data_IF_579420206012
#
_entry.id   IF_579420206012
#
_cell.length_a   1.000
_cell.length_b   1.000
_cell.length_c   1.000
_cell.angle_alpha   90.00
_cell.angle_beta   90.00
_cell.angle_gamma   90.00
#
_symmetry.space_group_name_H-M   'P 1'
#
loop_
_entity.id
_entity.type
_entity.pdbx_description
1 polymer ?
#
# COMPACT_ATOMS: atom_id res chain seq x y z
N UNK A 1 1.37 13.31 1.26
CA UNK A 1 1.35 14.50 2.04
C UNK A 1 1.95 14.38 3.47
N UNK A 2 2.96 15.54 4.23
CA UNK A 2 3.23 15.31 5.10
C UNK A 2 2.45 16.70 6.15
N UNK A 3 1.91 15.99 7.40
CA UNK A 3 0.98 17.69 8.10
C UNK A 3 2.16 17.46 9.46
N UNK A 4 1.97 18.63 9.66
CA UNK A 4 2.48 18.98 11.00
C UNK A 4 1.56 18.60 12.14
N UNK A 5 1.67 17.51 12.98
CA UNK A 5 0.50 17.24 14.14
C UNK A 5 0.44 18.28 15.10
N UNK A 6 1.26 19.32 15.33
CA UNK A 6 0.82 20.65 16.46
C UNK A 6 -0.19 21.30 16.12
N UNK A 7 -0.40 21.94 14.67
CA UNK A 7 -1.57 22.73 14.39
C UNK A 7 -1.90 22.46 13.06
N UNK A 8 -1.92 21.10 12.65
CA UNK A 8 -2.42 20.60 10.97
C UNK A 8 -2.37 21.32 9.72
N UNK A 9 -0.91 22.26 9.50
CA UNK A 9 -0.45 22.24 8.16
C UNK A 9 0.52 21.44 7.75
N UNK A 10 0.31 21.74 6.34
CA UNK A 10 0.49 20.73 5.38
C UNK A 10 2.76 21.30 5.48
N UNK A 11 3.07 20.33 5.43
CA UNK A 11 4.38 20.82 5.34
C UNK A 11 4.98 20.31 4.03
N UNK A 12 5.08 19.08 3.74
CA UNK A 12 5.59 18.88 2.32
C UNK A 12 4.23 17.76 1.37
N UNK A 13 4.74 17.65 0.13
CA UNK A 13 3.90 16.74 -0.49
C UNK A 13 4.30 15.87 -1.47
N UNK A 14 4.33 15.04 -1.91
CA UNK A 14 4.40 13.94 -3.02
C UNK A 14 2.82 13.58 -4.28
N UNK A 15 3.59 14.27 -5.40
CA UNK A 15 2.22 13.08 -6.21
C UNK A 15 2.45 11.92 -6.36
N UNK A 16 1.70 10.92 -6.00
CA UNK A 16 1.58 9.74 -6.28
C UNK A 16 0.89 9.20 -7.50
N UNK A 17 0.28 10.34 -8.58
CA UNK A 17 -0.03 9.88 -9.44
C UNK A 17 -1.70 9.59 -9.52
N UNK A 18 -2.94 9.48 -8.20
CA UNK A 18 -3.68 8.84 -8.38
C UNK A 18 -4.38 8.92 -6.46
N UNK A 19 -5.07 8.17 -6.76
CA UNK A 19 -5.95 7.79 -5.79
C UNK A 19 -5.14 7.13 -4.69
N UNK A 20 -4.38 7.30 -3.59
CA UNK A 20 -3.73 6.34 -2.34
C UNK A 20 -5.16 5.69 -1.69
N UNK A 21 -5.00 4.96 -1.32
CA UNK A 21 -6.02 4.13 -0.86
C UNK A 21 -5.54 3.27 -0.12
N UNK A 22 -4.37 2.89 0.17
CA UNK A 22 -3.70 2.20 1.62
C UNK A 22 -2.47 2.91 1.55
N UNK A 23 -1.64 2.92 2.97
CA UNK A 23 -0.73 3.38 3.75
C UNK A 23 -0.65 2.92 4.99
N UNK A 24 1.04 2.16 5.02
CA UNK A 24 1.35 1.73 6.14
C UNK A 24 2.48 2.67 6.31
N UNK A 25 3.63 2.28 7.79
CA UNK A 25 4.75 2.84 8.25
C UNK A 25 5.65 1.17 8.31
N UNK A 26 6.62 1.18 8.29
CA UNK A 26 7.72 0.00 7.91
C UNK A 26 9.28 0.48 8.47
N UNK A 27 9.88 0.66 9.59
CA UNK A 27 10.96 1.01 9.60
C UNK A 27 11.19 2.71 9.39
N UNK A 28 12.05 3.23 8.92
CA UNK A 28 12.14 4.52 8.69
C UNK A 28 11.48 5.18 7.87
N UNK A 29 10.45 3.96 7.02
CA UNK A 29 9.94 4.72 5.30
C UNK A 29 8.24 4.53 5.86
N UNK A 30 7.76 5.08 4.83
CA UNK A 30 6.36 5.27 4.63
C UNK A 30 6.02 4.03 3.35
N UNK A 31 5.12 3.52 3.04
CA UNK A 31 4.26 2.79 1.62
C UNK A 31 3.08 3.15 1.34
N UNK A 32 3.01 3.46 0.66
CA UNK A 32 1.29 4.36 -0.53
C UNK A 32 1.25 3.05 -1.64
N UNK A 33 -0.02 2.82 -1.29
CA UNK A 33 -0.87 1.82 -2.71
C UNK A 33 -2.03 2.69 -2.98
N UNK A 34 -2.22 2.44 -3.92
CA UNK A 34 -3.54 2.52 -4.93
C UNK A 34 -4.43 2.55 -6.31
N UNK A 35 -5.10 3.31 -6.69
CA UNK A 35 -6.18 2.34 -7.86
C UNK A 35 -5.53 3.00 -9.26
N UNK A 36 -4.85 3.54 -9.85
CA UNK A 36 -4.62 4.35 -10.57
C UNK A 36 -2.93 3.96 -10.76
N UNK A 37 -2.07 3.68 -10.13
CA UNK A 37 -0.46 3.43 -10.11
C UNK A 37 -0.30 1.75 -10.13
N UNK A 38 -1.35 1.00 -9.05
CA UNK A 38 -1.15 -0.14 -9.04
C UNK A 38 -0.10 -0.78 -8.41
N UNK A 39 0.69 -0.01 -8.02
CA UNK A 39 2.20 0.10 -7.23
C UNK A 39 2.48 0.08 -6.04
N UNK A 40 2.99 -0.29 -5.30
CA UNK A 40 3.45 -0.09 -3.85
C UNK A 40 5.32 1.13 -3.73
N UNK A 41 4.51 2.54 -2.87
CA UNK A 41 5.93 3.28 -3.36
C UNK A 41 6.36 3.10 -1.77
N UNK A 42 7.59 3.00 -1.85
CA UNK A 42 8.35 3.35 -0.78
C UNK A 42 8.49 4.78 -0.76
N UNK A 43 8.44 5.52 0.55
CA UNK A 43 8.81 6.92 0.49
C UNK A 43 9.21 7.25 1.50
N UNK A 44 10.35 8.63 1.85
CA UNK A 44 10.88 8.75 2.44
C UNK A 44 10.44 9.78 3.36
N UNK A 45 9.85 9.60 5.04
CA UNK A 45 8.91 10.65 5.24
C UNK A 45 9.64 12.35 6.37
N UNK A 46 11.05 12.18 5.71
CA UNK A 46 11.72 13.55 5.99
C UNK A 46 11.77 14.31 4.79
N UNK A 47 11.88 13.86 3.50
CA UNK A 47 11.31 14.89 2.56
C UNK A 47 10.59 14.77 1.47
N UNK A 48 9.61 14.05 2.04
CA UNK A 48 8.13 13.15 1.17
C UNK A 48 8.82 12.23 -0.30
N UNK A 49 10.21 12.36 -0.62
CA UNK A 49 10.52 11.38 -1.84
C UNK A 49 10.18 9.95 -2.27
N UNK A 50 10.35 9.98 -3.23
CA UNK A 50 9.98 8.43 -3.58
C UNK A 50 11.11 7.60 -3.98
N UNK A 51 11.53 7.22 -3.13
CA UNK A 51 12.87 6.09 -2.62
C UNK A 51 12.53 4.70 -3.59
N UNK A 52 11.67 4.46 -3.96
CA UNK A 52 11.47 3.27 -4.50
C UNK A 52 9.82 3.16 -5.36
N UNK A 53 9.91 2.00 -6.20
CA UNK A 53 8.32 1.43 -5.89
C UNK A 53 8.85 -0.01 -6.54
N UNK A 54 8.11 -0.51 -7.05
CA UNK A 54 7.17 -2.11 -6.56
C UNK A 54 6.85 -2.45 -8.43
N UNK A 55 6.68 -3.46 -8.83
CA UNK A 55 6.32 -3.95 -10.40
C UNK A 55 4.68 -3.41 -9.71
N UNK A 56 4.15 -3.40 -10.95
CA UNK A 56 2.53 -3.38 -11.06
C UNK A 56 1.95 -4.60 -10.92
N UNK A 57 1.12 -4.51 -9.59
CA UNK A 57 -0.09 -5.20 -9.41
C UNK A 57 -1.28 -5.45 -10.16
N UNK A 58 -1.53 -5.42 -11.31
CA UNK A 58 -2.84 -5.59 -12.22
C UNK A 58 -4.25 -5.18 -11.90
N UNK A 59 -4.28 -5.29 -10.12
CA UNK A 59 -5.13 -5.12 -9.25
C UNK A 59 -5.28 -3.61 -8.19
N UNK A 60 -6.36 -2.98 -7.62
CA UNK A 60 -6.64 -1.96 -7.11
C UNK A 60 -5.82 -2.46 -5.54
N UNK A 61 -4.94 -1.43 -5.04
CA UNK A 61 -4.20 -1.68 -3.63
C UNK A 61 -5.19 -0.94 -2.84
N UNK A 62 -5.89 -1.91 -1.79
CA UNK A 62 -7.00 -1.30 -0.97
C UNK A 62 -6.15 -0.97 0.34
N UNK A 63 -5.27 -2.04 0.75
CA UNK A 63 -4.94 -1.84 2.53
C UNK A 63 -3.15 -2.48 2.22
N UNK A 64 -2.28 -1.92 2.90
CA UNK A 64 -1.46 -2.35 3.09
C UNK A 64 -1.37 -2.52 4.39
N UNK A 65 -0.46 -3.59 5.27
CA UNK A 65 -0.33 -3.93 6.55
C UNK A 65 1.27 -4.51 6.88
N UNK A 66 1.92 -4.41 8.00
CA UNK A 66 2.69 -5.07 8.22
C UNK A 66 2.48 -5.57 9.98
N UNK A 67 3.40 -6.84 9.82
CA UNK A 67 3.09 -7.59 11.11
C UNK A 67 4.62 -8.27 11.63
N UNK A 68 5.36 -7.94 12.57
CA UNK A 68 6.42 -8.17 12.71
C UNK A 68 6.33 -9.81 13.05
N UNK A 69 5.01 -10.51 13.31
CA UNK A 69 5.35 -12.05 13.80
C UNK A 69 3.84 -12.29 12.66
N UNK A 70 4.12 -13.79 12.20
CA UNK A 70 3.36 -14.01 11.12
C UNK A 70 1.71 -14.00 11.15
N UNK A 71 0.87 -13.41 10.21
CA UNK A 71 -0.74 -13.60 9.71
C UNK A 71 -1.05 -12.84 11.08
N UNK A 72 -2.51 -11.84 10.14
CA UNK A 72 -3.65 -12.20 10.61
C UNK A 72 -4.65 -11.21 9.78
N UNK A 73 -6.05 -11.96 9.83
CA UNK A 73 -6.94 -11.75 8.68
C UNK A 73 -7.75 -10.46 8.54
N UNK A 74 -9.11 -11.27 7.67
CA UNK A 74 -9.93 -10.66 6.56
C UNK A 74 -10.96 -10.29 7.87
N UNK A 75 -11.95 -9.69 7.21
CA UNK A 75 -13.35 -9.06 6.92
C UNK A 75 -13.64 -8.86 5.84
N UNK A 76 -14.43 -9.27 5.05
CA UNK A 76 -14.81 -9.06 3.74
C UNK A 76 -15.64 -8.37 3.23
N UNK A 77 -16.56 -8.17 1.94
CA UNK A 77 -17.58 -8.52 1.11
C UNK A 77 -17.59 -9.22 0.21
N UNK A 78 -18.18 -10.63 0.21
CA UNK A 78 -18.77 -11.37 -0.71
C UNK A 78 -18.00 -11.91 -1.92
N UNK A 79 -17.94 -13.15 -2.14
CA UNK A 79 -17.87 -13.96 -3.50
C UNK A 79 -16.35 -14.68 -3.60
N UNK A 80 -16.06 -15.77 -3.19
CA UNK A 80 -15.42 -16.99 -3.67
C UNK A 80 -13.92 -17.25 -4.36
N UNK A 81 -13.13 -16.37 -3.91
CA UNK A 81 -12.21 -17.64 -4.12
C UNK A 81 -10.79 -17.47 -3.08
N UNK A 82 -10.72 -18.10 -2.23
CA UNK A 82 -9.89 -17.46 -0.93
C UNK A 82 -8.44 -18.42 -1.60
N UNK A 83 -7.40 -17.86 -2.26
CA UNK A 83 -6.14 -18.00 -2.74
C UNK A 83 -5.57 -16.78 -2.72
N UNK A 84 -4.59 -16.13 -2.00
CA UNK A 84 -3.56 -15.36 -2.01
C UNK A 84 -2.16 -15.46 -1.00
N UNK A 85 -0.75 -16.41 -1.66
CA UNK A 85 0.23 -16.29 -1.32
C UNK A 85 0.87 -14.43 -1.72
N UNK A 86 1.13 -13.47 -0.84
CA UNK A 86 2.13 -12.44 -1.51
C UNK A 86 3.11 -12.74 -1.72
N UNK A 87 4.19 -12.85 -2.65
CA UNK A 87 5.29 -13.33 -2.91
C UNK A 87 6.16 -11.91 -2.37
N UNK A 88 6.88 -11.73 -1.73
CA UNK A 88 7.97 -10.38 -1.51
C UNK A 88 9.06 -10.92 -0.62
N UNK A 89 9.92 -9.87 -1.65
CA UNK A 89 11.21 -9.56 -1.28
C UNK A 89 10.95 -9.12 0.11
N UNK A 90 11.51 -9.56 1.52
CA UNK A 90 11.51 -8.54 2.53
C UNK A 90 10.24 -7.96 3.18
N UNK A 91 9.69 -8.90 3.78
CA UNK A 91 8.58 -8.65 5.03
C UNK A 91 7.49 -7.74 4.71
N UNK A 92 6.78 -7.12 3.79
CA UNK A 92 5.62 -6.56 3.47
C UNK A 92 4.34 -6.87 2.66
N UNK A 93 3.38 -7.24 3.34
CA UNK A 93 2.05 -8.12 2.79
C UNK A 93 1.31 -7.48 2.06
N UNK A 94 0.49 -7.62 1.17
CA UNK A 94 -0.21 -7.03 0.08
C UNK A 94 -1.41 -7.85 -0.57
N UNK A 95 -2.45 -7.21 -0.08
CA UNK A 95 -3.90 -7.35 -0.41
C UNK A 95 -4.58 -7.05 -1.84
N UNK A 96 -3.96 -7.62 -2.73
CA UNK A 96 -4.81 -7.98 -4.00
C UNK A 96 -6.56 -8.10 -4.25
N UNK A 97 -6.89 -7.54 -5.20
CA UNK A 97 -8.54 -8.13 -5.64
C UNK A 97 -8.07 -8.71 -6.72
N UNK A 98 -8.24 -9.88 -7.45
CA UNK A 98 -7.91 -9.81 -8.80
C UNK A 98 -9.55 -10.20 -9.37
N UNK A 99 -10.05 -9.17 -9.61
CA UNK A 99 -11.52 -9.68 -11.20
C UNK A 99 -10.64 -10.27 -12.47
N UNK A 100 -10.23 -11.28 -12.07
CA UNK A 100 -10.16 -12.09 -13.45
C UNK A 100 -11.39 -13.20 -12.86
N UNK A 101 -12.59 -13.48 -13.34
CA UNK A 101 -13.42 -14.04 -13.58
C UNK A 101 -13.62 -13.84 -14.55
N UNK A 102 -12.59 -14.35 -16.12
CA UNK A 102 -13.67 -14.59 -17.47
C UNK A 102 -14.41 -16.02 -17.14
N UNK A 103 -15.84 -16.07 -17.51
CA UNK A 103 -16.38 -16.99 -18.05
C UNK A 103 -17.92 -16.13 -18.46
#
# INVERSE_FOLDING_TARGET
WQIDPTDMHKVAELDYGGWIQALTALGSYVYAGGFTTKKVWQIDPTDMSKVAESADYGGIIYALTWHEYTYIYIPGLENKSANMAAKMVGHLYLLHYNASNSF
#
